data_IF_105828088124
#
_entry.id   IF_105828088124
#
_cell.length_a   1.000
_cell.length_b   1.000
_cell.length_c   1.000
_cell.angle_alpha   90.00
_cell.angle_beta   90.00
_cell.angle_gamma   90.00
#
_symmetry.space_group_name_H-M   'P 1'
#
loop_
_entity.id
_entity.type
_entity.pdbx_description
1 polymer ?
#
# COMPACT_ATOMS: atom_id res chain seq x y z
N UNK A 1 9.23 6.39 5.54
CA UNK A 1 8.43 7.86 5.46
C UNK A 1 9.93 8.59 5.47
N UNK A 2 10.85 8.83 6.13
CA UNK A 2 11.44 9.81 5.87
C UNK A 2 12.77 9.85 4.63
N UNK A 3 12.80 8.29 3.98
CA UNK A 3 13.32 7.73 2.80
C UNK A 3 12.59 8.63 1.75
N UNK A 4 11.48 8.64 1.45
CA UNK A 4 10.90 9.16 0.69
C UNK A 4 10.28 10.96 0.85
N UNK A 5 10.59 11.50 1.67
CA UNK A 5 10.25 12.83 1.93
C UNK A 5 11.94 13.74 2.57
N UNK A 6 12.59 13.26 3.48
CA UNK A 6 13.41 14.48 3.80
C UNK A 6 15.04 13.48 3.29
N UNK A 7 15.28 11.94 2.99
CA UNK A 7 16.29 11.85 3.09
C UNK A 7 17.07 12.39 1.93
N UNK A 8 18.44 12.72 1.78
CA UNK A 8 19.51 12.84 1.12
C UNK A 8 19.72 12.06 -0.18
N UNK A 9 19.52 12.34 -0.68
CA UNK A 9 19.86 11.27 -1.98
C UNK A 9 21.78 10.52 -1.78
N UNK A 10 22.67 10.64 -1.00
CA UNK A 10 23.97 10.12 -0.72
C UNK A 10 23.38 9.50 0.29
N UNK A 11 22.15 8.90 0.79
CA UNK A 11 22.48 8.35 1.80
C UNK A 11 21.66 6.79 1.41
N UNK A 12 21.30 6.70 0.86
CA UNK A 12 20.37 5.40 0.27
C UNK A 12 21.33 3.99 0.73
N UNK A 13 22.83 3.79 0.42
CA UNK A 13 23.09 2.81 1.17
C UNK A 13 23.23 2.07 2.52
N UNK A 14 23.72 3.81 2.88
CA UNK A 14 22.82 3.44 4.58
C UNK A 14 21.60 3.16 5.52
N UNK A 15 20.79 3.66 4.60
CA UNK A 15 19.27 3.20 4.63
C UNK A 15 18.92 2.59 4.48
N UNK A 16 19.26 2.09 3.82
CA UNK A 16 19.51 0.05 3.33
C UNK A 16 19.60 -0.69 4.78
N UNK A 17 20.88 -0.45 4.39
CA UNK A 17 21.57 -1.37 5.68
C UNK A 17 20.75 -1.20 6.67
N UNK A 18 20.14 -0.05 7.61
CA UNK A 18 19.16 0.24 8.73
C UNK A 18 17.84 -0.46 8.47
N UNK A 19 17.04 -0.61 7.62
CA UNK A 19 16.05 -1.15 7.31
C UNK A 19 16.07 -2.52 7.16
N UNK A 20 17.46 -3.22 6.93
CA UNK A 20 17.80 -4.64 6.43
C UNK A 20 17.80 -5.16 8.13
N UNK A 21 18.59 -4.78 9.16
CA UNK A 21 19.24 -4.48 10.57
C UNK A 21 17.76 -4.68 11.18
N UNK A 22 16.31 -3.79 10.83
CA UNK A 22 15.55 -3.68 11.84
C UNK A 22 14.20 -4.82 11.69
N UNK A 23 13.88 -5.37 9.95
CA UNK A 23 13.25 -6.07 9.46
C UNK A 23 13.90 -7.48 10.28
N UNK A 24 15.67 -7.77 10.40
CA UNK A 24 15.59 -9.13 10.72
C UNK A 24 15.48 -8.62 12.37
N UNK A 25 15.50 -7.57 13.20
CA UNK A 25 15.08 -8.04 14.16
C UNK A 25 13.20 -8.17 14.80
N UNK A 26 12.47 -7.79 13.89
CA UNK A 26 11.47 -8.09 13.73
C UNK A 26 11.09 -9.32 13.21
N UNK A 27 11.66 -9.57 12.18
CA UNK A 27 11.59 -10.79 12.03
C UNK A 27 11.35 -11.76 13.02
N UNK A 28 12.97 -11.79 13.64
CA UNK A 28 13.21 -12.71 14.97
C UNK A 28 11.88 -12.44 16.15
N UNK A 29 11.61 -11.48 16.32
CA UNK A 29 10.39 -11.05 17.55
C UNK A 29 9.25 -11.78 16.95
N UNK A 30 8.69 -11.56 16.10
CA UNK A 30 7.70 -12.16 15.41
C UNK A 30 7.33 -13.69 15.37
N UNK A 31 8.35 -14.55 15.26
CA UNK A 31 8.79 -15.88 15.18
C UNK A 31 9.68 -16.90 16.35
N UNK A 32 9.12 -15.70 17.48
CA UNK A 32 9.87 -16.39 18.60
C UNK A 32 9.23 -17.17 19.15
N UNK A 33 9.86 -18.44 19.36
CA UNK A 33 8.73 -19.79 19.76
C UNK A 33 8.10 -19.91 20.93
N UNK A 34 8.62 -18.89 21.89
CA UNK A 34 7.47 -18.34 23.01
C UNK A 34 5.46 -17.49 22.43
N UNK A 35 5.84 -17.61 21.57
CA UNK A 35 4.48 -16.85 21.35
C UNK A 35 4.25 -17.67 20.85
N UNK A 36 4.58 -18.70 20.35
CA UNK A 36 4.16 -19.78 19.22
C UNK A 36 3.14 -20.77 20.32
N UNK A 37 3.96 -21.27 21.51
CA UNK A 37 3.62 -21.50 23.52
C UNK A 37 2.82 -20.90 23.66
N UNK A 38 2.57 -19.70 23.49
CA UNK A 38 1.63 -18.58 24.65
C UNK A 38 0.28 -19.26 23.28
N UNK A 39 0.15 -18.69 22.58
CA UNK A 39 -1.04 -19.08 21.50
C UNK A 39 -1.45 -20.45 21.46
N UNK A 40 -0.40 -21.63 21.31
CA UNK A 40 -0.89 -22.94 22.06
C UNK A 40 -1.33 -22.89 22.74
N UNK A 41 -1.50 -22.60 24.51
CA UNK A 41 -1.98 -22.66 25.44
C UNK A 41 -3.57 -21.91 25.57
N UNK A 42 -3.59 -20.73 24.67
CA UNK A 42 -4.65 -19.57 24.68
C UNK A 42 -5.68 -20.04 23.89
N UNK A 43 -5.15 -21.00 23.09
CA UNK A 43 -6.52 -21.94 21.49
C UNK A 43 -7.62 -22.45 22.24
N UNK A 44 -7.49 -23.10 23.53
CA UNK A 44 -8.28 -24.04 24.03
C UNK A 44 -9.66 -22.97 24.86
N UNK A 45 -9.11 -21.86 24.97
CA UNK A 45 -9.70 -20.90 25.66
C UNK A 45 -10.39 -19.53 25.04
N UNK A 46 -10.15 -20.11 23.56
CA UNK A 46 -10.80 -18.80 22.67
C UNK A 46 -12.29 -18.49 22.69
N UNK A 47 -13.50 -19.68 22.87
CA UNK A 47 -14.67 -19.40 22.85
C UNK A 47 -14.89 -19.24 24.35
N UNK A 48 -14.16 -18.80 25.37
CA UNK A 48 -14.27 -18.15 26.86
C UNK A 48 -13.91 -16.67 27.06
N UNK A 49 -13.17 -16.59 25.73
CA UNK A 49 -12.49 -14.63 25.59
C UNK A 49 -13.76 -13.98 24.99
N UNK A 50 -13.28 -12.74 25.82
CA UNK A 50 -14.02 -11.38 25.12
C UNK A 50 -14.39 -11.58 23.70
N UNK A 51 -15.22 -10.56 23.03
CA UNK A 51 -15.14 -10.83 21.32
C UNK A 51 -13.49 -10.20 20.67
N UNK A 52 -13.19 -9.02 21.51
CA UNK A 52 -11.81 -8.40 21.19
C UNK A 52 -10.40 -9.34 21.27
N UNK A 53 -10.04 -10.02 22.21
CA UNK A 53 -9.57 -11.20 22.65
C UNK A 53 -9.00 -12.41 22.03
N UNK A 54 -10.72 -12.61 21.51
CA UNK A 54 -10.58 -14.04 20.67
C UNK A 54 -10.17 -13.30 19.28
N UNK A 55 -10.95 -11.80 18.84
CA UNK A 55 -10.12 -11.90 17.85
C UNK A 55 -8.60 -11.35 17.47
N UNK A 56 -8.24 -10.88 18.77
CA UNK A 56 -6.69 -10.90 18.65
C UNK A 56 -5.94 -11.98 18.81
N UNK A 57 -6.29 -12.79 19.53
CA UNK A 57 -5.92 -14.40 19.33
C UNK A 57 -6.10 -15.23 18.14
N UNK A 58 -6.91 -15.18 17.61
CA UNK A 58 -7.27 -15.47 16.00
C UNK A 58 -6.16 -14.99 15.06
N UNK A 59 -6.03 -13.21 15.00
CA UNK A 59 -5.13 -12.51 13.59
C UNK A 59 -3.51 -13.23 14.45
N UNK A 60 -3.58 -13.12 15.58
CA UNK A 60 -1.61 -13.45 16.07
C UNK A 60 -1.46 -14.48 15.80
N UNK A 61 -2.50 -15.53 15.36
CA UNK A 61 -2.38 -17.12 15.13
C UNK A 61 -2.06 -17.41 13.86
N UNK A 62 -2.86 -16.43 13.05
CA UNK A 62 -2.97 -16.61 11.22
C UNK A 62 -1.51 -16.03 11.52
N UNK A 63 -1.25 -15.26 11.90
CA UNK A 63 0.04 -14.36 12.02
C UNK A 63 1.35 -14.95 11.80
N UNK A 64 1.12 -15.18 13.03
CA UNK A 64 2.53 -16.06 13.45
C UNK A 64 2.98 -17.69 12.45
N UNK A 65 1.79 -18.45 12.65
CA UNK A 65 1.64 -19.77 11.48
C UNK A 65 1.97 -19.40 10.13
N UNK A 66 1.90 -18.19 9.29
CA UNK A 66 2.13 -17.74 8.23
C UNK A 66 3.79 -17.05 8.45
N UNK A 67 4.12 -16.49 9.22
CA UNK A 67 5.03 -15.75 9.44
C UNK A 67 5.93 -17.29 9.84
N UNK A 68 5.75 -18.15 10.83
CA UNK A 68 7.11 -19.43 10.83
C UNK A 68 6.76 -20.07 9.73
N UNK A 69 5.62 -20.14 8.90
CA UNK A 69 6.06 -21.29 7.52
C UNK A 69 7.20 -20.89 6.83
N UNK A 70 7.39 -19.80 6.45
CA UNK A 70 8.27 -18.83 5.98
C UNK A 70 10.00 -18.96 6.51
N UNK A 71 10.90 -20.18 6.15
CA UNK A 71 11.95 -20.39 6.12
C UNK A 71 12.69 -18.75 5.75
N UNK A 72 13.66 -18.72 6.91
CA UNK A 72 15.16 -17.74 6.59
C UNK A 72 16.03 -17.42 5.60
N UNK A 73 15.85 -18.92 4.81
CA UNK A 73 16.40 -18.95 3.89
C UNK A 73 15.66 -18.32 2.68
N UNK A 74 14.25 -18.53 2.68
CA UNK A 74 13.25 -18.23 1.91
C UNK A 74 13.31 -16.61 1.56
N UNK A 75 12.80 -16.05 3.02
CA UNK A 75 13.07 -14.90 3.53
C UNK A 75 14.21 -13.94 2.88
N UNK A 76 15.03 -15.03 2.63
CA UNK A 76 16.48 -13.96 2.52
C UNK A 76 16.49 -13.89 1.09
N UNK A 77 16.23 -14.52 0.21
CA UNK A 77 16.13 -15.15 -1.04
C UNK A 77 14.69 -14.07 -1.98
N UNK A 78 14.14 -14.03 -1.17
CA UNK A 78 13.02 -13.29 -1.98
C UNK A 78 13.23 -11.69 -1.80
N UNK A 79 14.02 -11.33 -0.59
CA UNK A 79 15.11 -10.06 -0.39
C UNK A 79 15.58 -9.53 -1.15
N UNK A 80 16.53 -10.41 -1.52
CA UNK A 80 17.37 -10.80 -2.71
C UNK A 80 16.92 -10.16 -4.13
N UNK A 81 15.76 -11.58 -4.13
CA UNK A 81 15.30 -10.69 -5.81
C UNK A 81 14.20 -10.20 -5.57
N UNK A 82 13.66 -9.42 -4.93
CA UNK A 82 12.93 -8.27 -5.05
C UNK A 82 13.94 -6.80 -4.83
N UNK A 83 15.08 -6.84 -4.84
CA UNK A 83 16.26 -5.95 -4.66
C UNK A 83 16.84 -5.86 -6.11
N UNK A 84 16.97 -6.77 -6.72
CA UNK A 84 17.33 -7.08 -7.81
C UNK A 84 16.28 -6.49 -8.85
N UNK A 85 15.31 -7.40 -9.04
CA UNK A 85 14.26 -7.15 -9.94
C UNK A 85 13.54 -5.90 -9.60
N UNK A 86 13.59 -4.59 -8.59
CA UNK A 86 13.77 -3.64 -8.60
C UNK A 86 14.58 -2.76 -9.99
N UNK A 87 15.75 -3.23 -9.33
CA UNK A 87 16.75 -2.24 -10.28
C UNK A 87 16.61 -2.82 -11.63
N UNK A 88 16.81 -4.36 -11.92
CA UNK A 88 16.42 -4.55 -13.32
C UNK A 88 14.73 -3.97 -14.35
N UNK A 89 13.70 -3.44 -13.45
CA UNK A 89 12.40 -3.16 -13.73
C UNK A 89 13.24 -1.34 -13.97
N UNK A 90 13.63 -1.17 -13.14
CA UNK A 90 13.76 0.59 -13.50
C UNK A 90 14.64 0.42 -14.48
N UNK A 91 15.64 -0.01 -15.40
CA UNK A 91 16.22 0.03 -16.70
C UNK A 91 15.99 -0.19 -17.44
N UNK A 92 14.81 -1.32 -17.33
CA UNK A 92 13.87 -1.99 -18.78
C UNK A 92 12.76 -0.79 -19.18
N UNK A 93 12.27 -0.24 -17.77
CA UNK A 93 11.74 0.40 -18.48
C UNK A 93 11.74 1.70 -19.07
N UNK A 94 12.68 2.60 -18.54
CA UNK A 94 13.71 3.72 -19.00
C UNK A 94 13.99 3.26 -20.56
N UNK A 95 14.05 2.62 -20.64
CA UNK A 95 15.00 1.89 -21.96
C UNK A 95 13.76 1.51 -23.20
N UNK A 96 12.92 1.35 -22.56
CA UNK A 96 11.11 0.14 -22.75
C UNK A 96 11.70 -1.26 -23.58
N UNK A 97 12.43 -2.39 -22.75
CA UNK A 97 13.26 -3.37 -23.11
C UNK A 97 12.60 -4.21 -22.42
N UNK A 98 11.21 -5.05 -22.62
CA UNK A 98 10.81 -6.21 -22.18
C UNK A 98 11.62 -7.09 -22.37
N UNK A 99 12.54 -7.57 -23.26
CA UNK A 99 13.29 -8.30 -22.68
C UNK A 99 14.61 -8.41 -21.87
N UNK A 100 14.94 -7.66 -21.62
CA UNK A 100 15.80 -7.48 -20.20
C UNK A 100 15.02 -7.49 -18.89
N UNK A 101 13.76 -7.37 -18.66
CA UNK A 101 12.89 -7.76 -17.45
C UNK A 101 12.32 -8.64 -17.13
N UNK A 102 12.08 -9.85 -18.83
CA UNK A 102 11.22 -11.12 -18.41
C UNK A 102 11.60 -12.02 -17.71
N UNK A 103 12.98 -12.19 -17.87
CA UNK A 103 13.65 -13.62 -17.17
C UNK A 103 13.26 -13.25 -15.19
N UNK A 104 13.49 -11.50 -14.83
CA UNK A 104 13.51 -11.73 -13.80
C UNK A 104 11.97 -11.70 -13.59
N UNK A 105 11.37 -11.13 -13.95
CA UNK A 105 9.68 -11.21 -13.72
C UNK A 105 9.39 -13.26 -13.72
N UNK A 106 10.21 -13.78 -14.26
CA UNK A 106 9.59 -15.03 -14.23
C UNK A 106 10.23 -15.37 -13.11
N UNK A 107 11.38 -15.18 -12.20
CA UNK A 107 11.96 -15.65 -10.93
C UNK A 107 10.56 -15.29 -9.96
N UNK A 108 10.50 -13.80 -10.05
CA UNK A 108 9.30 -13.03 -9.21
C UNK A 108 8.26 -13.78 -9.04
N UNK A 109 8.11 -14.36 -10.33
CA UNK A 109 6.77 -15.09 -10.04
C UNK A 109 6.88 -16.69 -9.45
N UNK A 110 7.97 -17.30 -10.05
CA UNK A 110 8.16 -18.79 -9.14
C UNK A 110 8.52 -18.12 -7.93
N UNK A 111 9.00 -17.28 -7.74
CA UNK A 111 9.36 -17.14 -6.27
C UNK A 111 7.47 -16.99 -5.64
N UNK A 112 6.85 -16.25 -5.47
CA UNK A 112 5.96 -15.90 -5.72
C UNK A 112 5.13 -17.52 -5.01
N UNK A 113 4.78 -17.94 -5.74
CA UNK A 113 4.40 -18.91 -6.36
C UNK A 113 4.59 -20.30 -4.80
N UNK A 114 6.11 -19.94 -4.36
CA UNK A 114 6.47 -21.13 -3.21
C UNK A 114 6.06 -20.56 -2.12
N UNK A 115 5.80 -18.90 -2.12
CA UNK A 115 5.52 -18.42 -0.47
C UNK A 115 4.25 -18.65 -0.32
N UNK A 116 3.17 -18.93 -1.34
CA UNK A 116 2.26 -19.08 -2.24
C UNK A 116 1.77 -20.31 -1.17
N UNK A 117 2.52 -21.16 -1.54
CA UNK A 117 2.19 -22.66 -1.42
C UNK A 117 2.37 -23.21 -0.10
N UNK A 118 3.90 -22.34 0.49
CA UNK A 118 4.58 -22.53 1.73
C UNK A 118 3.36 -21.90 2.55
N UNK A 119 3.50 -20.91 2.71
CA UNK A 119 2.54 -19.84 3.54
C UNK A 119 1.26 -20.30 3.77
N UNK A 120 0.19 -21.20 2.92
CA UNK A 120 -1.20 -21.04 2.54
C UNK A 120 -1.45 -22.37 1.52
N UNK A 121 -0.64 -23.73 1.75
CA UNK A 121 -0.68 -24.26 1.30
C UNK A 121 -2.16 -24.92 1.01
N UNK A 122 -3.31 -24.93 1.81
CA UNK A 122 -5.23 -25.46 1.67
C UNK A 122 -5.31 -24.51 0.51
N UNK A 123 -5.18 -23.50 -0.21
CA UNK A 123 -5.56 -22.66 -1.11
C UNK A 123 -4.67 -23.06 -2.18
N UNK A 124 -5.69 -22.37 -3.52
CA UNK A 124 -5.14 -22.31 -4.55
C UNK A 124 -4.20 -21.13 -4.50
N UNK A 125 -3.31 -21.39 -5.28
CA UNK A 125 -1.77 -20.84 -5.22
C UNK A 125 -2.48 -19.05 -5.40
N UNK A 126 -3.09 -18.21 -6.66
CA UNK A 126 -3.58 -17.34 -6.67
C UNK A 126 -4.64 -17.26 -5.57
N UNK A 127 -5.35 -17.37 -4.91
CA UNK A 127 -6.34 -17.10 -3.83
C UNK A 127 -5.49 -17.00 -2.72
N UNK A 128 -4.46 -17.49 -2.03
CA UNK A 128 -3.50 -17.72 -1.24
C UNK A 128 -2.91 -15.93 -1.49
N UNK A 129 -2.30 -15.78 -3.06
CA UNK A 129 -2.08 -14.74 -3.51
C UNK A 129 -2.66 -13.28 -2.89
N UNK A 130 -3.89 -13.56 -3.21
CA UNK A 130 -5.15 -12.68 -3.10
C UNK A 130 -5.20 -12.17 -1.54
N UNK A 131 -5.31 -13.28 -0.55
CA UNK A 131 -5.39 -13.14 0.52
C UNK A 131 -4.21 -13.03 1.52
N UNK A 132 -3.00 -12.47 1.29
CA UNK A 132 -2.10 -11.85 1.37
C UNK A 132 -2.28 -10.39 1.54
N UNK A 133 -3.07 -10.03 0.61
CA UNK A 133 -3.45 -8.27 0.41
C UNK A 133 -4.63 -8.21 0.72
N UNK A 134 -5.99 -9.17 0.11
CA UNK A 134 -7.32 -8.73 0.87
C UNK A 134 -7.70 -9.94 1.83
N UNK A 135 -7.57 -10.34 3.20
CA UNK A 135 -7.79 -11.36 3.65
C UNK A 135 -9.14 -11.92 3.13
N UNK A 136 -9.32 -13.10 2.86
CA UNK A 136 -10.60 -13.85 2.78
C UNK A 136 -11.27 -13.45 1.51
N UNK A 137 -10.49 -12.62 0.76
CA UNK A 137 -10.70 -12.39 -0.77
C UNK A 137 -10.46 -13.55 -1.64
N UNK A 138 -10.60 -13.88 -2.68
CA UNK A 138 -10.90 -15.15 -3.76
C UNK A 138 -11.05 -14.43 -5.30
N UNK A 139 -10.26 -14.91 -5.57
CA UNK A 139 -10.02 -14.88 -7.65
C UNK A 139 -11.76 -15.49 -8.12
N UNK A 140 -12.74 -16.08 -7.34
CA UNK A 140 -14.10 -16.08 -7.93
C UNK A 140 -14.95 -14.98 -7.56
N UNK A 141 -14.53 -14.55 -6.52
CA UNK A 141 -15.21 -13.23 -5.62
C UNK A 141 -14.75 -11.89 -6.55
N UNK A 142 -13.35 -11.75 -6.95
CA UNK A 142 -12.99 -10.73 -7.48
C UNK A 142 -13.70 -10.80 -9.00
N UNK A 143 -13.96 -12.08 -9.67
CA UNK A 143 -14.31 -12.26 -10.93
C UNK A 143 -15.98 -11.57 -10.77
N UNK A 144 -16.42 -12.17 -9.92
CA UNK A 144 -18.14 -11.46 -9.86
C UNK A 144 -18.29 -9.92 -9.65
N UNK A 145 -17.49 -9.25 -8.97
CA UNK A 145 -17.36 -7.67 -8.82
C UNK A 145 -17.36 -7.22 -10.28
N UNK A 146 -15.67 -7.81 -11.28
CA UNK A 146 -15.47 -7.47 -12.27
C UNK A 146 -16.32 -7.32 -13.64
N UNK A 147 -17.03 -8.99 -13.40
CA UNK A 147 -18.61 -8.96 -14.32
C UNK A 147 -19.59 -8.05 -14.19
N UNK A 148 -19.73 -7.46 -13.11
CA UNK A 148 -20.58 -6.52 -12.54
C UNK A 148 -20.26 -5.15 -13.01
N UNK A 149 -19.32 -4.62 -12.76
CA UNK A 149 -18.73 -3.36 -12.84
C UNK A 149 -17.74 -3.30 -14.35
N UNK A 150 -17.70 -4.38 -15.36
CA UNK A 150 -17.51 -4.53 -16.60
C UNK A 150 -18.92 -4.20 -17.25
N UNK A 151 -20.09 -4.94 -16.54
CA UNK A 151 -21.41 -4.61 -17.85
C UNK A 151 -22.08 -3.73 -17.56
N UNK A 152 -21.29 -2.91 -16.46
CA UNK A 152 -21.77 -1.29 -16.73
C UNK A 152 -21.65 0.06 -17.01
N UNK A 153 -19.91 -0.38 -16.68
CA UNK A 153 -18.91 0.77 -16.58
C UNK A 153 -18.10 0.82 -18.25
N UNK A 154 -18.30 -0.37 -18.79
CA UNK A 154 -17.72 -0.34 -20.38
C UNK A 154 -18.77 0.33 -21.30
N UNK A 155 -19.86 -0.10 -21.19
CA UNK A 155 -20.98 0.70 -22.30
C UNK A 155 -20.92 1.87 -21.50
N UNK A 156 -20.84 3.03 -20.21
CA UNK A 156 -20.81 4.34 -20.05
C UNK A 156 -19.88 4.58 -20.58
N UNK A 157 -18.56 4.29 -20.67
CA UNK A 157 -17.32 4.95 -20.64
C UNK A 157 -17.07 5.07 -22.31
N UNK A 158 -17.62 4.36 -23.05
CA UNK A 158 -18.06 4.19 -24.60
C UNK A 158 -19.09 5.15 -25.17
N UNK A 159 -19.83 5.30 -24.26
CA UNK A 159 -20.86 6.49 -24.52
C UNK A 159 -20.31 7.88 -24.42
N UNK A 160 -19.70 7.75 -23.47
CA UNK A 160 -18.87 9.07 -22.61
C UNK A 160 -18.04 9.90 -23.85
N UNK A 161 -17.11 8.53 -24.43
CA UNK A 161 -16.39 8.65 -25.19
C UNK A 161 -16.77 9.34 -26.61
N UNK A 162 -17.55 8.50 -27.38
CA UNK A 162 -18.48 8.73 -28.44
C UNK A 162 -19.63 10.43 -28.09
N UNK A 163 -19.18 10.58 -27.14
CA UNK A 163 -19.94 12.01 -26.98
C UNK A 163 -19.07 12.99 -26.90
N UNK A 164 -17.90 13.18 -26.38
CA UNK A 164 -16.77 13.77 -26.22
C UNK A 164 -16.32 14.20 -27.51
N UNK A 165 -15.95 12.44 -28.22
CA UNK A 165 -15.92 12.91 -29.84
C UNK A 165 -16.65 13.72 -30.80
N UNK A 166 -17.99 13.73 -30.29
CA UNK A 166 -18.69 14.03 -31.43
C UNK A 166 -18.85 15.71 -31.09
N UNK A 167 -18.70 16.07 -29.26
CA UNK A 167 -18.38 17.22 -29.20
C UNK A 167 -17.13 17.74 -28.30
N UNK A 168 -16.31 17.87 -29.06
CA UNK A 168 -14.87 18.24 -28.40
C UNK A 168 -14.92 19.10 -27.07
N UNK A 169 -15.66 19.93 -27.19
CA UNK A 169 -15.39 21.27 -26.08
C UNK A 169 -16.23 20.61 -24.59
N UNK A 170 -16.94 19.18 -24.58
CA UNK A 170 -16.79 18.66 -23.50
C UNK A 170 -15.77 18.24 -22.49
N UNK A 171 -14.56 18.20 -22.96
CA UNK A 171 -13.48 17.58 -22.79
C UNK A 171 -12.67 18.79 -22.19
N UNK A 172 -12.92 20.31 -22.91
CA UNK A 172 -11.95 21.27 -22.60
C UNK A 172 -11.76 21.23 -20.99
N UNK A 173 -10.99 21.42 -20.29
CA UNK A 173 -10.68 22.38 -18.95
C UNK A 173 -10.71 24.07 -19.26
N UNK A 174 -11.56 24.65 -18.61
CA UNK A 174 -11.98 26.09 -18.86
C UNK A 174 -10.93 26.73 -17.71
N UNK A 175 -10.25 27.52 -18.85
CA UNK A 175 -8.96 28.36 -18.85
C UNK A 175 -8.82 28.65 -17.53
N UNK A 176 -9.66 29.29 -16.74
CA UNK A 176 -9.09 29.28 -15.19
C UNK A 176 -8.79 28.11 -14.42
N UNK A 177 -9.15 26.76 -14.91
CA UNK A 177 -8.81 25.13 -14.85
C UNK A 177 -7.70 24.97 -15.03
N UNK A 178 -6.70 25.39 -15.87
CA UNK A 178 -5.92 24.56 -16.98
C UNK A 178 -4.90 24.65 -16.70
N UNK A 179 -4.38 24.95 -15.27
CA UNK A 179 -3.01 24.69 -14.87
C UNK A 179 -1.62 26.10 -15.44
N UNK A 180 -1.33 26.29 -14.33
CA UNK A 180 0.27 26.93 -15.22
C UNK A 180 0.86 27.68 -14.44
N UNK A 181 1.68 28.59 -14.57
CA UNK A 181 2.60 29.47 -13.37
C UNK A 181 1.68 29.99 -12.47
N UNK A 182 0.25 30.55 -12.86
CA UNK A 182 -0.45 31.09 -11.92
C UNK A 182 -1.03 30.55 -10.84
N UNK A 183 -0.70 28.79 -11.18
CA UNK A 183 -0.82 27.90 -10.06
C UNK A 183 0.40 27.57 -8.90
N UNK A 184 0.85 28.61 -8.07
CA UNK A 184 1.62 28.40 -7.06
C UNK A 184 1.55 27.25 -5.88
N UNK A 185 2.56 26.47 -6.45
CA UNK A 185 2.61 25.30 -5.68
C UNK A 185 2.45 25.13 -3.92
N UNK A 186 3.05 26.63 -3.40
CA UNK A 186 2.69 27.13 -1.58
C UNK A 186 1.47 27.43 -2.18
N UNK A 187 0.43 28.13 -2.78
CA UNK A 187 -1.05 28.19 -2.22
C UNK A 187 -1.79 26.69 -2.52
N UNK A 188 -1.32 26.09 -3.02
CA UNK A 188 -2.07 24.58 -2.80
C UNK A 188 -1.46 23.89 -2.00
N UNK A 189 -0.63 24.11 -1.52
CA UNK A 189 -0.13 23.28 -0.41
C UNK A 189 -0.97 23.97 0.87
N UNK A 190 -1.43 25.27 0.85
CA UNK A 190 -2.36 26.01 1.53
C UNK A 190 -3.67 25.87 1.73
N UNK A 191 -4.16 25.94 0.42
CA UNK A 191 -5.27 25.28 0.32
C UNK A 191 -5.37 23.77 0.76
N UNK A 192 -4.74 22.65 0.35
CA UNK A 192 -4.57 21.48 0.41
C UNK A 192 -4.42 21.23 2.62
N UNK A 193 -4.02 22.23 3.03
CA UNK A 193 -4.25 21.91 4.53
C UNK A 193 -5.39 22.48 4.99
N UNK A 194 -6.27 23.30 4.39
CA UNK A 194 -7.13 23.58 4.45
C UNK A 194 -8.50 22.97 4.34
N UNK A 195 -8.02 21.86 3.20
CA UNK A 195 -8.97 21.07 3.22
C UNK A 195 -9.11 19.67 3.67
N UNK A 196 -7.76 19.23 3.90
CA UNK A 196 -7.23 17.96 5.05
C UNK A 196 -7.86 18.42 6.53
N UNK A 197 -7.75 19.83 7.18
CA UNK A 197 -8.73 20.14 8.01
C UNK A 197 -9.83 20.20 7.78
N UNK A 198 -10.41 20.57 6.97
CA UNK A 198 -12.12 20.50 7.08
C UNK A 198 -12.86 19.19 6.58
N UNK A 199 -12.05 18.11 5.84
CA UNK A 199 -12.17 16.53 6.35
C UNK A 199 -11.99 16.14 7.71
N UNK A 200 -11.07 16.43 8.39
CA UNK A 200 -11.08 16.46 10.20
C UNK A 200 -9.49 15.80 10.34
N UNK A 201 -8.77 15.83 9.47
CA UNK A 201 -7.74 15.49 9.40
C UNK A 201 -6.72 16.24 10.71
N UNK A 202 -6.25 15.40 11.80
CA UNK A 202 -6.08 16.19 13.42
C UNK A 202 -4.53 16.42 13.17
N UNK A 203 -4.14 17.73 12.80
CA UNK A 203 -2.69 18.40 12.60
C UNK A 203 -1.81 18.24 13.72
N UNK A 204 -2.63 18.32 15.23
CA UNK A 204 -1.93 16.93 16.41
C UNK A 204 -1.51 16.23 16.31
N UNK A 205 -1.68 15.20 15.39
CA UNK A 205 -1.79 13.43 15.80
C UNK A 205 -1.07 13.48 14.33
N UNK A 206 -0.79 14.41 14.22
CA UNK A 206 -0.29 14.20 12.36
C UNK A 206 0.61 14.89 11.42
N UNK A 207 1.00 14.96 10.31
CA UNK A 207 1.49 15.84 9.49
C UNK A 207 1.17 15.06 8.17
N UNK A 208 1.34 16.53 7.19
CA UNK A 208 1.25 16.66 5.81
C UNK A 208 3.05 17.11 5.19
N UNK A 209 3.81 16.25 3.99
CA UNK A 209 4.88 16.91 3.28
C UNK A 209 4.62 16.58 2.17
N UNK A 210 5.43 16.86 1.47
CA UNK A 210 5.64 16.49 0.35
C UNK A 210 6.52 15.40 -0.16
N UNK A 211 6.47 14.17 -1.49
CA UNK A 211 6.51 13.20 -2.01
C UNK A 211 6.54 13.12 -3.58
N UNK A 212 7.00 12.07 -4.53
CA UNK A 212 7.03 11.67 -5.71
C UNK A 212 5.92 10.97 -5.34
N UNK A 213 5.64 10.55 -4.85
CA UNK A 213 4.29 9.69 -5.05
C UNK A 213 3.21 9.94 -3.52
N UNK A 214 2.48 10.41 -3.12
CA UNK A 214 1.03 10.27 -2.08
C UNK A 214 1.27 9.09 -1.53
N UNK A 215 1.22 9.19 0.17
CA UNK A 215 1.25 7.88 0.45
C UNK A 215 0.86 8.49 2.04
N UNK A 216 0.04 7.78 2.98
CA UNK A 216 -0.47 7.62 4.36
C UNK A 216 0.59 6.57 4.89
N UNK A 217 1.00 7.04 6.24
CA UNK A 217 1.94 6.50 6.94
C UNK A 217 1.82 6.65 8.22
N UNK A 218 3.25 6.17 8.98
CA UNK A 218 2.71 7.16 10.71
C UNK A 218 2.84 5.24 11.60
N UNK A 219 3.36 5.52 12.61
CA UNK A 219 2.89 4.37 13.13
C UNK A 219 2.02 4.02 14.47
N UNK A 220 1.14 5.36 15.07
CA UNK A 220 0.43 4.98 15.76
C UNK A 220 -0.75 6.04 15.34
N UNK A 221 -1.47 6.18 16.00
CA UNK A 221 -3.26 6.67 16.01
C UNK A 221 -2.80 8.15 16.27
N UNK A 222 -1.87 8.50 17.16
CA UNK A 222 -1.38 10.20 17.58
C UNK A 222 0.01 10.33 16.50
N UNK A 223 -0.01 9.74 15.53
CA UNK A 223 1.15 9.93 14.61
C UNK A 223 1.20 9.25 12.79
N UNK A 224 -0.16 10.07 12.17
CA UNK A 224 -0.29 9.56 11.04
C UNK A 224 -0.11 10.51 10.20
N UNK A 225 0.84 9.97 9.06
CA UNK A 225 1.05 10.44 8.39
C UNK A 225 0.60 10.84 6.95
N UNK A 226 0.21 12.16 6.14
CA UNK A 226 0.22 12.21 4.65
C UNK A 226 1.74 12.68 4.09
N UNK A 227 1.33 12.18 2.65
CA UNK A 227 2.08 12.91 1.58
C UNK A 227 0.78 13.54 0.47
N UNK A 228 1.57 14.45 -0.34
CA UNK A 228 0.80 14.67 -1.84
C UNK A 228 2.09 15.04 -2.27
N UNK A 229 1.63 15.82 -4.06
CA UNK A 229 2.59 16.14 -4.55
C UNK A 229 1.35 17.30 -5.64
N UNK A 230 2.73 18.34 -5.66
CA UNK A 230 1.74 19.78 -6.22
C UNK A 230 2.18 19.78 -7.92
N UNK A 231 1.89 20.12 -8.85
CA UNK A 231 2.16 20.68 -10.27
C UNK A 231 1.17 21.88 -9.92
N UNK A 232 2.50 22.77 -11.20
CA UNK A 232 1.62 24.17 -11.34
C UNK A 232 0.44 23.76 -12.96
N UNK A 233 1.32 22.73 -13.45
CA UNK A 233 0.25 22.08 -14.92
C UNK A 233 -1.04 21.51 -14.48
N UNK A 234 -1.04 21.06 -12.95
CA UNK A 234 -2.12 19.93 -13.13
C UNK A 234 -2.92 20.44 -11.18
N UNK A 235 -2.92 21.10 -11.05
CA UNK A 235 -3.48 21.39 -9.83
C UNK A 235 -4.15 20.28 -8.97
N UNK A 236 -5.28 20.00 -9.99
CA UNK A 236 -6.18 18.71 -9.01
C UNK A 236 -5.28 17.61 -8.68
N UNK A 237 -4.02 17.16 -9.26
CA UNK A 237 -3.56 16.29 -8.45
C UNK A 237 -2.86 16.31 -7.43
N UNK A 238 -2.62 17.49 -6.66
CA UNK A 238 -2.60 18.09 -4.94
C UNK A 238 -3.93 17.87 -4.63
N UNK A 239 -4.65 18.36 -4.65
CA UNK A 239 -6.05 18.36 -4.09
C UNK A 239 -6.58 17.13 -4.34
N UNK A 240 -6.38 15.84 -4.74
CA UNK A 240 -7.17 14.84 -5.09
C UNK A 240 -6.14 13.71 -4.55
N UNK A 241 -5.04 13.96 -4.35
CA UNK A 241 -4.18 13.10 -3.79
C UNK A 241 -4.21 13.57 -2.36
N UNK A 242 -4.14 14.68 -1.67
CA UNK A 242 -4.52 15.06 -0.69
C UNK A 242 -5.91 14.28 -0.31
N UNK A 243 -7.44 14.67 -0.60
CA UNK A 243 -8.45 13.66 -0.05
C UNK A 243 -7.97 12.86 0.22
N UNK A 244 -8.02 11.67 -0.67
CA UNK A 244 -7.46 10.07 -1.03
C UNK A 244 -6.44 9.63 -0.06
N UNK A 245 -5.20 10.72 0.11
CA UNK A 245 -4.63 10.29 1.95
C UNK A 245 -5.28 10.64 3.22
N UNK A 246 -6.10 11.51 3.41
CA UNK A 246 -6.69 12.26 4.46
C UNK A 246 -7.92 10.83 4.63
N UNK A 247 -8.47 10.48 3.15
CA UNK A 247 -9.18 9.53 3.72
C UNK A 247 -8.73 8.21 4.76
N UNK A 248 -7.98 7.68 4.05
CA UNK A 248 -6.58 6.63 4.54
C UNK A 248 -6.32 7.16 6.00
N UNK A 249 -5.41 7.94 6.18
CA UNK A 249 -5.46 9.05 7.25
C UNK A 249 -6.45 9.14 8.82
N UNK A 250 -7.58 9.46 8.30
CA UNK A 250 -8.80 9.41 9.25
C UNK A 250 -9.47 7.95 9.70
N UNK A 251 -9.47 6.82 8.60
CA UNK A 251 -9.63 5.55 9.49
C UNK A 251 -8.44 5.37 10.16
N UNK A 252 -6.81 5.85 10.07
CA UNK A 252 -5.75 5.80 11.07
C UNK A 252 -6.25 5.98 12.37
N UNK A 253 -6.12 7.81 12.12
CA UNK A 253 -7.00 8.39 13.17
C UNK A 253 -7.56 8.03 13.80
N UNK A 254 -9.03 7.39 13.33
CA UNK A 254 -9.98 7.20 14.01
C UNK A 254 -9.87 5.58 14.78
N UNK A 255 -8.76 4.75 14.62
CA UNK A 255 -8.70 3.66 15.50
C UNK A 255 -8.48 4.00 16.91
N UNK A 256 -8.81 3.19 17.80
CA UNK A 256 -8.70 3.03 19.31
C UNK A 256 -7.62 3.62 19.66
N UNK A 257 -7.17 4.10 20.53
CA UNK A 257 -6.03 4.63 20.81
C UNK A 257 -5.28 4.07 22.24
N UNK A 258 -6.47 2.93 23.10
CA UNK A 258 -5.46 1.99 24.44
C UNK A 258 -5.47 0.81 23.23
N UNK A 259 -5.63 0.68 22.07
CA UNK A 259 -5.35 -0.51 21.54
C UNK A 259 -4.81 -0.54 19.99
N UNK A 260 -3.57 0.59 20.06
CA UNK A 260 -3.43 0.88 18.92
C UNK A 260 -1.59 0.96 18.83
#
# INVERSE_FOLDING_TARGET
WDQQTMMPQGAEEARAKQQAALAAVIHEAKTDPTIGELLKKLKPHASSLPPFDAANLRIASERYDQTSRMSSALAARQAELESRAYGAWTRARAESDWGAFAPTLKEVFEMQREICSTTKPDMPIYDAAIDMFDPKMTAPRIKEIFDQVKAELAPLISSIAAKVEAEPSLHEVPAPLQGGPEWDTKKQDELCREIAAAIGFDFAKGRMDVSVHPFTGGSHTTDVRITTRYSEGNWVEGVAGTIHECGHAMYEQGRPAEQG
#
